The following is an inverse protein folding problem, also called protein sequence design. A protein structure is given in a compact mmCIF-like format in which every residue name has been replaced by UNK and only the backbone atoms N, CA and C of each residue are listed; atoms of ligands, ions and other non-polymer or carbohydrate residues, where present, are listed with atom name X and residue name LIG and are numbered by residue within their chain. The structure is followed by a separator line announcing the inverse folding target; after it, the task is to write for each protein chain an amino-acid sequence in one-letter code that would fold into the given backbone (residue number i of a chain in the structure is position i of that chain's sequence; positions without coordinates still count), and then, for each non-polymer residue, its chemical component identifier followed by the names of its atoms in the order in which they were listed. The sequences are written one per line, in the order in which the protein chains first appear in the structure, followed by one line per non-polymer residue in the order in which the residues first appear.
data_IF_741064858643
#
_entry.id   IF_741064858643
#
_cell.length_a   1.000
_cell.length_b   1.000
_cell.length_c   1.000
_cell.angle_alpha   90.00
_cell.angle_beta   90.00
_cell.angle_gamma   90.00
#
_symmetry.space_group_name_H-M   'P 1'
#
loop_
_entity.id
_entity.type
_entity.pdbx_description
1 polymer ?
#
# COMPACT_ATOMS: atom_id res chain seq x y z
N UNK A 1 -10.48 -8.97 2.29
CA UNK A 1 -11.57 -9.65 1.54
C UNK A 1 -10.92 -10.35 0.16
N UNK A 2 -9.83 -11.39 0.07
CA UNK A 2 -9.20 -12.12 -0.82
C UNK A 2 -10.51 -12.65 -2.23
N UNK A 3 -10.01 -11.80 -3.22
CA UNK A 3 -11.00 -12.37 -4.64
C UNK A 3 -10.88 -13.85 -4.70
N UNK A 4 -12.14 -13.99 -4.44
CA UNK A 4 -12.46 -15.87 -4.81
C UNK A 4 -11.81 -16.21 -6.71
N UNK A 5 -10.86 -16.28 -6.68
CA UNK A 5 -10.04 -16.76 -8.15
C UNK A 5 -10.30 -18.07 -8.43
N UNK A 6 -11.08 -18.73 -8.06
CA UNK A 6 -12.16 -20.01 -8.29
C UNK A 6 -12.77 -19.79 -9.41
N UNK A 7 -13.19 -18.85 -9.84
CA UNK A 7 -14.03 -18.37 -10.64
C UNK A 7 -14.01 -17.91 -12.03
N UNK A 8 -12.77 -17.88 -11.85
CA UNK A 8 -12.54 -17.52 -13.90
C UNK A 8 -12.60 -19.01 -14.54
N UNK A 9 -12.82 -19.08 -15.46
CA UNK A 9 -13.50 -20.36 -16.34
C UNK A 9 -11.62 -20.87 -17.30
N UNK A 10 -11.09 -19.90 -17.15
CA UNK A 10 -9.46 -20.56 -17.67
C UNK A 10 -8.35 -20.16 -16.43
N UNK A 11 -8.87 -20.32 -15.54
CA UNK A 11 -7.91 -19.98 -14.23
C UNK A 11 -7.44 -21.43 -13.80
N UNK A 12 -6.63 -22.41 -13.85
CA UNK A 12 -6.26 -23.79 -13.70
C UNK A 12 -5.49 -23.68 -12.59
N UNK A 13 -4.58 -22.59 -12.11
CA UNK A 13 -3.77 -22.36 -11.39
C UNK A 13 -4.07 -21.73 -10.25
N UNK A 14 -3.78 -22.12 -8.75
CA UNK A 14 -3.64 -21.61 -7.56
C UNK A 14 -2.64 -20.84 -6.83
N UNK A 15 -2.54 -19.13 -6.83
CA UNK A 15 -1.76 -18.69 -6.30
C UNK A 15 -1.28 -18.88 -4.94
N UNK A 16 -0.04 -18.88 -4.88
CA UNK A 16 0.26 -19.52 -3.61
C UNK A 16 0.31 -17.93 -2.55
N UNK A 17 -0.21 -17.47 -1.47
CA UNK A 17 -0.52 -17.10 -0.11
C UNK A 17 1.15 -16.73 -0.58
N UNK A 18 2.01 -15.34 -0.22
CA UNK A 18 3.08 -14.85 -0.11
C UNK A 18 3.52 -15.15 1.26
N UNK A 19 2.66 -15.06 2.34
CA UNK A 19 2.83 -15.71 3.30
C UNK A 19 3.56 -17.19 3.87
N UNK A 20 3.37 -17.86 2.63
CA UNK A 20 3.90 -19.16 2.69
C UNK A 20 5.22 -19.08 1.95
N UNK A 21 5.70 -17.85 1.44
CA UNK A 21 6.87 -17.72 0.61
C UNK A 21 8.13 -17.30 1.20
N UNK A 22 9.44 -17.68 1.60
CA UNK A 22 10.08 -17.08 2.22
C UNK A 22 11.42 -16.86 1.04
N UNK A 23 11.94 -15.41 1.26
CA UNK A 23 13.21 -15.26 0.07
C UNK A 23 14.07 -14.69 1.00
N UNK A 24 15.42 -15.66 0.92
CA UNK A 24 16.25 -15.51 1.22
C UNK A 24 17.12 -15.78 0.19
N UNK A 25 17.29 -14.85 -1.10
CA UNK A 25 18.07 -14.11 -1.49
C UNK A 25 18.96 -13.62 -1.38
N UNK A 26 20.26 -12.87 -2.44
CA UNK A 26 20.89 -11.78 -1.95
C UNK A 26 20.51 -10.48 -3.04
N UNK A 27 19.24 -10.75 -3.68
CA UNK A 27 18.81 -9.52 -4.60
C UNK A 27 17.30 -8.97 -4.03
N UNK A 28 16.46 -9.94 -4.03
CA UNK A 28 15.16 -9.62 -3.51
C UNK A 28 15.15 -9.36 -1.56
N UNK A 29 16.01 -9.75 -1.22
CA UNK A 29 15.40 -10.29 0.55
C UNK A 29 16.17 -8.24 0.78
N UNK A 30 17.23 -7.76 0.26
CA UNK A 30 17.69 -6.88 0.41
C UNK A 30 16.19 -5.45 0.08
N UNK A 31 15.90 -5.59 -1.12
CA UNK A 31 14.88 -5.01 -1.04
C UNK A 31 13.49 -5.00 -0.18
N UNK A 32 13.62 -5.86 0.08
CA UNK A 32 12.41 -6.09 0.99
C UNK A 32 12.39 -5.67 2.43
N UNK A 33 14.16 -5.70 2.99
CA UNK A 33 14.70 -4.88 3.88
C UNK A 33 14.35 -3.83 3.82
N UNK A 34 15.11 -2.86 2.50
CA UNK A 34 14.85 -1.71 2.45
C UNK A 34 13.35 -0.38 2.51
N UNK A 35 12.86 -1.81 2.13
CA UNK A 35 10.88 -0.98 1.74
C UNK A 35 10.21 -0.98 3.20
N UNK A 36 10.40 -2.33 4.22
CA UNK A 36 10.18 -1.96 5.34
C UNK A 36 10.59 -1.30 6.43
N UNK A 37 12.24 -0.94 6.10
CA UNK A 37 12.80 -0.29 7.11
C UNK A 37 13.01 0.93 6.52
N UNK A 38 13.18 1.67 5.20
CA UNK A 38 13.17 2.96 4.80
C UNK A 38 12.00 3.47 4.16
N UNK A 39 11.74 2.79 3.10
CA UNK A 39 10.69 2.99 2.01
C UNK A 39 9.13 3.06 2.68
N UNK A 40 8.78 2.87 3.32
CA UNK A 40 7.25 2.60 3.74
C UNK A 40 7.49 3.71 4.66
N UNK A 41 8.50 3.97 5.99
CA UNK A 41 8.18 5.14 6.44
C UNK A 41 8.44 6.06 5.60
N UNK A 42 9.53 7.08 4.87
CA UNK A 42 9.58 7.63 3.92
C UNK A 42 8.13 8.29 2.72
N UNK A 43 8.05 6.79 2.74
CA UNK A 43 6.56 7.39 1.99
C UNK A 43 5.10 7.81 2.91
N UNK A 44 5.28 7.31 4.27
CA UNK A 44 4.04 7.61 5.26
C UNK A 44 4.33 9.36 5.37
N UNK A 45 5.55 9.72 5.50
CA UNK A 45 6.26 11.16 5.73
C UNK A 45 5.59 11.68 4.99
N UNK A 46 5.76 11.29 3.47
CA UNK A 46 4.82 12.36 2.36
C UNK A 46 3.73 11.96 2.37
N UNK A 47 3.55 11.40 2.55
CA UNK A 47 1.72 11.76 2.65
C UNK A 47 0.89 12.33 3.82
N UNK A 48 1.86 12.41 4.54
CA UNK A 48 1.53 13.59 5.45
C UNK A 48 1.94 15.05 4.66
N UNK A 49 2.73 15.09 4.61
CA UNK A 49 3.77 16.49 3.96
C UNK A 49 3.45 16.94 3.09
N UNK A 50 2.53 16.32 2.19
CA UNK A 50 1.31 16.47 0.99
C UNK A 50 0.17 16.29 1.08
N UNK A 51 -0.17 16.59 1.99
CA UNK A 51 -1.53 16.65 2.42
C UNK A 51 -2.82 15.58 2.25
N UNK A 52 -2.38 14.17 1.76
CA UNK A 52 -3.01 13.25 1.72
C UNK A 52 -3.23 12.76 2.62
N UNK A 53 -3.11 12.29 4.00
CA UNK A 53 -3.52 12.30 5.24
C UNK A 53 -4.33 13.35 6.06
N UNK A 54 -3.77 14.34 5.49
CA UNK A 54 -4.94 15.63 5.77
C UNK A 54 -6.02 15.83 5.26
N UNK A 55 -6.43 15.03 3.88
CA UNK A 55 -7.32 15.59 3.08
C UNK A 55 -8.20 14.45 3.61
N UNK A 56 -7.98 13.11 4.20
CA UNK A 56 -8.94 12.31 4.97
C UNK A 56 -9.06 12.98 6.30
N UNK A 57 -8.43 13.31 7.10
CA UNK A 57 -8.69 14.45 8.18
C UNK A 57 -9.62 15.07 8.07
N UNK A 58 -9.89 16.03 6.90
CA UNK A 58 -10.94 17.19 6.36
C UNK A 58 -12.39 16.28 6.34
N UNK A 59 -12.03 15.36 5.49
CA UNK A 59 -13.09 14.70 4.54
C UNK A 59 -13.93 13.57 5.90
N UNK A 60 -13.17 13.37 6.99
CA UNK A 60 -14.34 12.81 8.45
C UNK A 60 -14.00 14.36 9.59
N UNK A 61 -14.36 14.98 9.20
CA UNK A 61 -14.18 16.10 10.10
C UNK A 61 -13.11 16.43 11.04
N UNK A 62 -12.67 15.74 11.30
CA UNK A 62 -11.17 15.84 12.52
C UNK A 62 -10.66 16.91 12.36
N UNK A 63 -10.32 17.35 10.76
CA UNK A 63 -9.76 18.61 10.60
C UNK A 63 -10.33 19.72 10.51
N UNK A 64 -10.42 20.82 10.32
CA UNK A 64 -10.95 21.76 9.46
C UNK A 64 -10.46 22.06 8.48
N UNK A 65 -10.88 22.24 7.23
CA UNK A 65 -10.16 22.55 5.81
C UNK A 65 -10.67 22.36 5.01
N UNK A 66 -10.48 22.43 3.38
CA UNK A 66 -10.70 22.10 2.08
C UNK A 66 -9.87 21.26 1.48
N UNK A 67 -9.96 20.07 0.44
CA UNK A 67 -9.34 18.97 -0.01
C UNK A 67 -8.27 19.95 -0.59
N UNK A 68 -6.72 19.81 -0.62
CA UNK A 68 -5.39 20.17 -1.10
C UNK A 68 -4.79 19.19 -2.32
N UNK A 69 -4.80 19.89 -3.59
CA UNK A 69 -4.03 19.42 -4.28
C UNK A 69 -5.26 18.32 -5.31
N UNK A 70 -4.56 17.68 -5.74
CA UNK A 70 -5.62 16.66 -7.23
C UNK A 70 -6.51 16.19 -6.64
N UNK A 71 -7.10 15.56 -7.33
CA UNK A 71 -8.53 14.55 -6.91
C UNK A 71 -7.97 13.47 -6.58
N UNK A 72 -6.80 12.58 -6.98
CA UNK A 72 -6.42 11.25 -6.33
C UNK A 72 -5.32 11.42 -5.18
N UNK A 73 -4.96 12.80 -4.32
CA UNK A 73 -4.76 12.97 -3.17
C UNK A 73 -5.62 12.69 -1.94
N UNK A 74 -6.61 12.04 -1.99
CA UNK A 74 -7.28 11.46 -1.31
C UNK A 74 -6.35 9.68 -0.87
#
# INVERSE_FOLDING_TARGET
MTPNINKRPYNKLKPISFENVHINDEFWSKRQQINREISIQHQYEKLEQDFHIDNFKVASGIKKGVQIGEFYLD
#
